data_IF_442861536797
#
_entry.id   IF_442861536797
#
_cell.length_a   1.000
_cell.length_b   1.000
_cell.length_c   1.000
_cell.angle_alpha   90.00
_cell.angle_beta   90.00
_cell.angle_gamma   90.00
#
_symmetry.space_group_name_H-M   'P 1'
#
loop_
_entity.id
_entity.type
_entity.pdbx_description
1 polymer ?
#
# COMPACT_ATOMS: atom_id res chain seq x y z
N UNK A 1 -28.24 53.50 -54.45
CA UNK A 1 -27.82 54.90 -53.43
C UNK A 1 -27.58 53.88 -52.18
N UNK A 2 -26.28 53.65 -51.74
CA UNK A 2 -25.73 53.83 -50.39
C UNK A 2 -26.46 53.17 -49.45
N UNK A 3 -26.04 52.24 -48.23
CA UNK A 3 -24.23 52.45 -48.72
C UNK A 3 -23.60 51.09 -47.25
N UNK A 4 -22.73 50.93 -47.65
CA UNK A 4 -21.73 49.82 -46.79
C UNK A 4 -21.63 50.02 -45.39
N UNK A 5 -21.72 49.37 -44.43
CA UNK A 5 -20.98 49.15 -43.37
C UNK A 5 -20.11 48.23 -42.88
N UNK A 6 -18.67 48.73 -42.94
CA UNK A 6 -17.87 47.76 -42.09
C UNK A 6 -17.52 47.80 -40.86
N UNK A 7 -17.64 46.72 -40.23
CA UNK A 7 -17.64 46.71 -38.85
C UNK A 7 -15.99 46.36 -38.79
N UNK A 8 -14.85 47.00 -38.30
CA UNK A 8 -13.60 46.77 -37.36
C UNK A 8 -13.11 46.59 -36.18
N UNK A 9 -13.04 45.40 -35.61
CA UNK A 9 -13.24 45.04 -34.69
C UNK A 9 -11.52 45.36 -33.95
N UNK A 10 -11.78 46.56 -33.13
CA UNK A 10 -9.95 46.79 -32.13
C UNK A 10 -9.52 46.00 -31.56
N UNK A 11 -8.63 45.32 -31.64
CA UNK A 11 -7.56 44.75 -30.65
C UNK A 11 -7.14 45.48 -29.45
N UNK A 12 -7.69 45.58 -28.26
CA UNK A 12 -6.64 46.65 -26.99
C UNK A 12 -5.95 45.42 -26.66
N UNK A 13 -4.46 45.48 -26.64
CA UNK A 13 -3.70 44.67 -25.85
C UNK A 13 -3.32 45.66 -24.48
N UNK A 14 -3.61 45.62 -23.40
CA UNK A 14 -3.26 46.32 -21.93
C UNK A 14 -1.58 45.56 -21.56
N UNK A 15 -0.71 46.92 -21.79
CA UNK A 15 0.48 46.06 -21.11
C UNK A 15 -0.12 46.55 -19.41
N UNK A 16 0.60 45.39 -18.35
CA UNK A 16 0.79 45.87 -16.99
C UNK A 16 2.48 46.27 -16.56
N UNK A 17 2.87 47.07 -16.48
CA UNK A 17 4.01 47.48 -15.93
C UNK A 17 4.23 46.20 -14.68
N UNK A 18 5.51 45.68 -14.77
CA UNK A 18 5.87 44.74 -13.52
C UNK A 18 6.67 45.88 -12.51
N UNK A 19 5.79 45.86 -11.60
CA UNK A 19 7.32 46.70 -10.38
C UNK A 19 8.09 45.49 -9.71
N UNK A 20 9.45 46.22 -9.23
CA UNK A 20 10.29 45.35 -8.89
C UNK A 20 10.05 44.81 -7.47
N UNK A 21 9.84 43.66 -6.83
CA UNK A 21 9.87 43.12 -5.66
C UNK A 21 11.20 43.39 -4.82
N UNK A 22 10.88 43.89 -3.64
CA UNK A 22 12.20 43.91 -2.90
C UNK A 22 12.30 42.82 -2.32
N UNK A 23 13.94 42.54 -2.14
CA UNK A 23 14.38 40.97 -1.91
C UNK A 23 14.69 41.52 -0.08
N UNK A 24 13.35 40.60 0.45
CA UNK A 24 13.90 40.28 1.80
C UNK A 24 15.27 39.15 2.09
N UNK A 25 15.71 39.68 2.90
CA UNK A 25 16.70 38.73 3.10
C UNK A 25 15.93 37.90 4.83
N UNK A 26 15.53 36.58 4.57
CA UNK A 26 15.09 36.05 5.83
C UNK A 26 15.91 34.33 5.56
N UNK A 27 16.72 34.34 6.25
CA UNK A 27 17.03 33.20 6.80
C UNK A 27 16.11 32.36 7.57
N UNK A 28 15.14 31.65 6.47
CA UNK A 28 14.57 31.18 6.93
C UNK A 28 15.56 29.80 7.51
N UNK A 29 15.58 29.58 9.05
CA UNK A 29 15.84 28.32 9.84
C UNK A 29 15.00 27.21 8.37
N UNK A 30 16.05 25.95 7.78
CA UNK A 30 15.67 24.96 7.19
C UNK A 30 15.23 24.16 9.01
N UNK A 31 14.24 23.32 8.40
CA UNK A 31 13.68 22.23 9.71
C UNK A 31 14.74 20.96 9.82
N UNK A 32 15.47 20.92 10.23
CA UNK A 32 15.86 19.45 10.20
C UNK A 32 15.28 18.36 9.59
N UNK A 33 16.09 17.67 8.81
CA UNK A 33 15.80 16.48 8.27
C UNK A 33 14.41 15.32 8.65
N UNK A 34 12.80 15.29 7.64
CA UNK A 34 11.81 14.82 7.88
C UNK A 34 11.68 13.43 8.92
N UNK A 35 11.12 14.25 9.85
CA UNK A 35 10.46 12.98 10.72
C UNK A 35 9.18 12.40 9.36
N UNK A 36 9.24 11.52 9.61
CA UNK A 36 8.27 9.85 8.82
C UNK A 36 6.93 10.69 9.18
N UNK A 37 6.39 11.99 8.64
CA UNK A 37 4.84 11.68 8.27
C UNK A 37 3.81 10.60 8.08
N UNK A 38 2.89 9.84 9.28
CA UNK A 38 2.18 9.11 9.04
C UNK A 38 0.82 10.27 8.19
N UNK A 39 1.18 9.64 6.26
CA UNK A 39 0.25 10.37 5.83
C UNK A 39 -1.06 9.77 5.88
N UNK A 40 -2.37 9.69 6.94
CA UNK A 40 -3.20 9.23 6.97
C UNK A 40 -4.31 10.57 6.07
N UNK A 41 -4.45 9.53 4.55
CA UNK A 41 -5.55 10.19 3.90
C UNK A 41 -6.92 10.03 4.41
N UNK A 42 -7.49 10.95 5.39
CA UNK A 42 -8.94 11.04 5.66
C UNK A 42 -8.87 11.23 7.14
N UNK A 43 -9.88 12.22 7.58
CA UNK A 43 -9.99 13.13 9.16
C UNK A 43 -10.87 11.02 9.41
N UNK A 44 -9.88 10.24 10.34
CA UNK A 44 -10.15 9.12 10.98
C UNK A 44 -10.27 9.42 12.65
N UNK A 45 -11.63 9.59 12.93
CA UNK A 45 -11.57 9.86 14.33
C UNK A 45 -11.93 8.78 15.65
N UNK A 46 -11.64 9.25 16.58
CA UNK A 46 -11.26 7.63 17.38
C UNK A 46 -12.26 7.79 18.11
N UNK A 47 -13.04 7.20 18.77
CA UNK A 47 -13.73 5.58 18.30
C UNK A 47 -14.47 5.60 16.90
N UNK A 48 -14.19 4.80 16.17
CA UNK A 48 -14.60 4.89 14.48
C UNK A 48 -15.95 4.01 14.85
N UNK A 49 -16.72 3.94 13.98
CA UNK A 49 -17.93 3.58 12.93
C UNK A 49 -17.61 1.72 13.20
N UNK A 50 -17.80 0.40 13.46
CA UNK A 50 -17.65 -0.77 12.65
C UNK A 50 -17.61 -0.77 10.67
N UNK A 51 -16.84 -1.23 10.33
CA UNK A 51 -17.13 -1.71 8.88
C UNK A 51 -17.23 -2.94 8.61
N UNK A 52 -18.78 -2.94 7.90
CA UNK A 52 -19.31 -4.12 8.10
C UNK A 52 -18.83 -4.80 6.59
N UNK A 53 -18.67 -4.16 5.78
CA UNK A 53 -17.82 -5.23 4.78
C UNK A 53 -16.69 -5.73 4.73
N UNK A 54 -16.69 -6.87 4.22
CA UNK A 54 -14.97 -7.73 4.32
C UNK A 54 -14.23 -6.38 3.01
N UNK A 55 -12.95 -6.36 3.54
CA UNK A 55 -12.32 -5.27 3.09
C UNK A 55 -11.28 -6.17 2.15
N UNK A 56 -11.19 -5.27 1.06
CA UNK A 56 -10.57 -6.27 -0.31
C UNK A 56 -9.35 -6.87 -0.37
N UNK A 57 -8.16 -6.13 0.85
CA UNK A 57 -7.40 -6.78 1.39
C UNK A 57 -7.56 -8.02 1.89
N UNK A 58 -8.46 -8.45 2.01
CA UNK A 58 -9.08 -9.94 2.48
C UNK A 58 -10.12 -10.85 2.00
N UNK A 59 -10.73 -10.23 1.25
CA UNK A 59 -11.17 -10.43 -0.15
C UNK A 59 -10.67 -11.19 -1.31
N UNK A 60 -9.31 -10.76 -1.12
CA UNK A 60 -8.20 -11.71 -2.38
C UNK A 60 -8.01 -12.68 -1.57
N UNK A 61 -7.68 -12.83 -0.23
CA UNK A 61 -7.92 -14.15 0.31
C UNK A 61 -9.25 -14.85 0.53
N UNK A 62 -8.52 -16.17 0.39
CA UNK A 62 -9.78 -17.16 0.67
C UNK A 62 -9.25 -17.36 2.09
N UNK A 63 -10.11 -17.07 3.19
CA UNK A 63 -9.87 -17.30 4.50
C UNK A 63 -10.28 -18.58 5.08
N UNK A 64 -11.44 -18.96 4.58
CA UNK A 64 -11.36 -20.50 4.60
C UNK A 64 -10.28 -21.27 4.20
N UNK A 65 -9.63 -21.14 3.24
CA UNK A 65 -8.50 -21.97 2.76
C UNK A 65 -7.26 -21.65 3.78
N UNK A 66 -7.38 -20.10 3.95
CA UNK A 66 -6.06 -19.82 4.26
C UNK A 66 -6.00 -20.45 6.11
N UNK A 67 -7.03 -20.75 6.13
CA UNK A 67 -7.06 -21.09 7.93
C UNK A 67 -7.51 -22.68 8.12
N UNK A 68 -7.49 -23.65 7.09
CA UNK A 68 -7.45 -24.60 7.09
C UNK A 68 -6.72 -25.36 8.30
N UNK A 69 -5.66 -24.79 8.21
CA UNK A 69 -4.52 -25.42 9.18
C UNK A 69 -4.44 -25.13 10.85
N UNK A 70 -4.33 -23.48 10.35
CA UNK A 70 -4.65 -22.60 11.29
C UNK A 70 -4.53 -21.49 11.43
N UNK A 71 -5.05 -20.63 12.59
CA UNK A 71 -5.42 -19.13 12.56
C UNK A 71 -4.34 -18.62 13.34
N UNK A 72 -3.13 -18.95 13.78
CA UNK A 72 -2.09 -18.17 14.94
C UNK A 72 -1.74 -19.06 15.95
N UNK A 73 -1.97 -20.32 15.92
CA UNK A 73 -2.25 -21.40 17.15
C UNK A 73 -1.23 -22.46 15.94
N UNK A 74 -0.07 -22.86 17.32
CA UNK A 74 0.33 -23.98 16.83
C UNK A 74 -0.69 -25.49 17.08
N UNK A 75 -0.03 -26.91 16.50
CA UNK A 75 -1.29 -27.98 16.79
C UNK A 75 -1.12 -28.02 18.23
N UNK A 76 -0.49 -27.50 19.49
CA UNK A 76 -0.47 -27.91 20.73
C UNK A 76 -1.28 -26.72 21.99
N UNK A 77 -1.91 -25.82 20.74
CA UNK A 77 -2.68 -24.70 20.87
C UNK A 77 -1.93 -23.91 21.15
N UNK A 78 -0.77 -23.09 21.03
CA UNK A 78 0.25 -22.12 21.59
C UNK A 78 0.27 -21.16 20.75
N UNK A 79 -0.22 -19.64 21.02
CA UNK A 79 -0.23 -18.62 19.99
C UNK A 79 1.12 -18.77 19.44
N UNK A 80 1.08 -18.02 18.37
CA UNK A 80 2.52 -17.39 17.77
C UNK A 80 2.23 -15.81 18.45
N UNK A 81 3.80 -15.41 19.11
CA UNK A 81 3.61 -14.15 19.38
C UNK A 81 4.51 -13.19 18.62
N UNK A 82 3.55 -12.04 18.08
CA UNK A 82 4.22 -11.34 17.00
C UNK A 82 4.10 -10.03 18.01
N UNK A 83 5.61 -9.61 17.69
CA UNK A 83 5.78 -8.23 18.47
C UNK A 83 5.47 -7.25 17.90
N UNK A 84 4.76 -6.26 18.07
CA UNK A 84 4.54 -4.83 17.45
C UNK A 84 5.42 -3.74 18.21
N UNK A 85 6.23 -3.25 17.51
CA UNK A 85 7.16 -2.02 18.04
C UNK A 85 6.62 -0.96 17.05
N UNK A 86 5.63 0.27 18.20
CA UNK A 86 5.27 1.35 17.19
C UNK A 86 4.46 2.11 18.38
N UNK A 87 3.88 2.97 18.09
CA UNK A 87 2.98 3.86 18.91
C UNK A 87 1.99 3.34 20.38
N UNK A 88 2.20 2.52 20.18
CA UNK A 88 1.18 1.40 21.26
C UNK A 88 0.26 1.00 20.98
N UNK A 89 -0.57 -0.48 21.43
CA UNK A 89 -1.92 -0.53 21.13
C UNK A 89 -3.32 -1.03 21.72
N UNK A 90 -4.14 0.22 21.47
CA UNK A 90 -4.93 0.27 22.28
C UNK A 90 -5.65 -0.79 22.51
N UNK A 91 -6.18 -1.64 23.38
CA UNK A 91 -6.86 -2.79 24.28
C UNK A 91 -8.43 -2.23 24.22
N UNK A 92 -8.81 -0.63 23.88
CA UNK A 92 -10.17 -0.67 24.52
C UNK A 92 -10.89 -1.07 22.51
N UNK A 93 -10.04 -1.07 22.13
CA UNK A 93 -10.77 -1.94 20.51
C UNK A 93 -11.18 -3.32 20.66
N UNK A 94 -12.22 -3.45 20.81
CA UNK A 94 -13.27 -5.28 21.25
C UNK A 94 -12.46 -6.08 20.69
N UNK A 95 -12.05 -6.13 19.40
CA UNK A 95 -11.18 -6.60 18.52
C UNK A 95 -9.47 -7.20 18.90
N UNK A 96 -8.72 -6.54 19.93
CA UNK A 96 -7.89 -6.38 20.14
C UNK A 96 -7.67 -6.56 21.44
N UNK A 97 -8.63 -6.72 22.15
CA UNK A 97 -8.67 -6.63 23.84
C UNK A 97 -8.37 -7.97 24.50
N UNK A 98 -8.59 -9.17 23.61
CA UNK A 98 -8.01 -10.49 23.69
C UNK A 98 -7.02 -11.08 22.84
N UNK A 99 -6.50 -10.17 22.03
CA UNK A 99 -5.41 -10.56 20.93
C UNK A 99 -4.30 -10.14 21.55
N UNK A 100 -3.69 -9.20 22.64
CA UNK A 100 -2.67 -8.26 23.07
C UNK A 100 -2.43 -8.72 24.44
N UNK A 101 -1.40 -9.18 24.31
CA UNK A 101 -0.47 -9.71 25.73
C UNK A 101 -0.14 -8.36 26.38
N UNK A 102 -0.62 -7.63 27.19
CA UNK A 102 -0.05 -6.29 28.06
C UNK A 102 1.21 -6.50 28.73
N UNK A 103 1.05 -7.90 29.39
CA UNK A 103 1.84 -8.01 30.59
C UNK A 103 3.37 -8.26 29.88
N UNK A 104 3.29 -8.81 28.88
CA UNK A 104 4.64 -8.64 27.75
C UNK A 104 5.13 -7.55 27.32
N UNK A 105 3.97 -6.52 26.90
CA UNK A 105 4.32 -5.26 26.84
C UNK A 105 5.10 -4.22 27.41
N UNK A 106 6.07 -3.06 26.87
CA UNK A 106 7.44 -2.57 27.35
C UNK A 106 6.87 -1.20 26.32
N UNK A 107 6.79 -0.05 27.59
CA UNK A 107 6.77 1.36 27.13
C UNK A 107 7.57 1.77 27.01
N UNK A 108 8.72 1.97 26.12
CA UNK A 108 10.28 2.78 25.73
C UNK A 108 9.78 4.31 26.08
N UNK A 109 9.17 5.22 26.47
CA UNK A 109 8.80 6.52 26.40
C UNK A 109 9.44 7.29 27.59
N UNK A 110 10.59 7.64 28.00
CA UNK A 110 10.87 8.33 28.95
C UNK A 110 10.72 10.02 29.23
N UNK A 111 10.60 10.43 27.78
CA UNK A 111 10.49 11.98 28.33
C UNK A 111 9.34 12.62 27.60
N UNK A 112 8.54 11.46 26.69
CA UNK A 112 7.31 11.85 25.98
C UNK A 112 6.06 12.13 27.30
N UNK A 113 4.82 13.53 27.34
CA UNK A 113 3.96 13.57 27.97
C UNK A 113 2.91 12.64 28.48
N UNK A 114 3.36 11.59 27.48
CA UNK A 114 2.40 9.80 27.81
C UNK A 114 3.67 9.25 28.64
N UNK A 115 5.18 9.13 28.43
CA UNK A 115 5.73 8.59 29.85
C UNK A 115 4.98 7.70 30.60
N UNK A 116 5.21 6.16 30.88
CA UNK A 116 4.89 5.76 31.35
C UNK A 116 3.09 5.44 31.46
N UNK A 117 2.38 5.74 30.64
CA UNK A 117 1.07 5.58 30.25
C UNK A 117 0.35 3.83 30.03
N UNK A 118 1.72 3.08 29.59
CA UNK A 118 2.10 1.98 29.35
C UNK A 118 2.03 1.47 28.06
N UNK A 119 2.11 0.29 27.40
CA UNK A 119 2.23 0.16 25.74
C UNK A 119 0.83 0.15 25.41
N UNK A 120 -0.41 -0.35 26.17
CA UNK A 120 -1.38 -0.22 25.60
C UNK A 120 -2.35 1.09 25.50
N UNK A 121 -1.20 2.12 24.96
CA UNK A 121 -1.95 3.13 25.10
C UNK A 121 -1.46 3.92 23.94
N UNK A 122 -2.46 4.09 22.90
CA UNK A 122 -2.00 4.48 21.67
C UNK A 122 -2.42 5.61 21.17
N UNK A 123 -2.31 7.20 21.36
CA UNK A 123 -3.15 8.10 21.07
C UNK A 123 -2.70 8.62 19.92
N UNK A 124 -2.08 8.07 18.74
CA UNK A 124 -1.72 7.85 17.48
C UNK A 124 -2.74 7.36 16.09
N UNK A 125 -2.70 5.85 17.19
CA UNK A 125 -3.61 4.83 15.93
C UNK A 125 -2.91 4.16 15.33
N UNK A 126 -1.51 4.68 15.32
CA UNK A 126 -1.37 3.73 14.26
C UNK A 126 -0.40 2.17 14.77
N UNK A 127 0.25 2.14 15.92
CA UNK A 127 0.44 0.53 16.61
C UNK A 127 -0.71 -0.28 16.54
N UNK A 128 -2.25 0.46 17.06
CA UNK A 128 -3.22 -0.33 17.06
C UNK A 128 -3.78 -0.88 15.59
N UNK A 129 -3.62 -0.18 14.60
CA UNK A 129 -3.66 -0.34 13.20
C UNK A 129 -3.21 -1.47 12.91
N UNK A 130 -1.89 -1.09 12.77
CA UNK A 130 -0.98 -2.89 12.40
C UNK A 130 -1.25 -3.71 13.60
N UNK A 131 -1.59 -3.78 14.51
CA UNK A 131 -1.80 -5.12 15.81
C UNK A 131 -2.98 -5.55 14.60
N UNK A 132 -3.97 -4.71 14.80
CA UNK A 132 -5.36 -4.74 14.08
C UNK A 132 -5.07 -6.48 12.81
N UNK A 133 -4.55 -5.50 11.66
CA UNK A 133 -4.17 -6.33 10.82
C UNK A 133 -3.84 -7.55 11.00
N UNK A 134 -2.32 -7.39 11.89
CA UNK A 134 -1.89 -9.14 12.77
C UNK A 134 -3.14 -10.11 13.02
N UNK A 135 -3.56 -9.33 13.92
CA UNK A 135 -4.32 -10.25 14.85
C UNK A 135 -5.81 -9.97 15.17
N UNK A 136 -6.32 -8.98 14.98
CA UNK A 136 -7.96 -8.22 15.16
C UNK A 136 -8.37 -9.47 15.62
N UNK A 137 -9.74 -9.82 16.07
CA UNK A 137 -10.66 -11.26 16.45
C UNK A 137 -11.71 -10.99 15.73
N UNK A 138 -12.20 -11.26 14.81
CA UNK A 138 -13.71 -12.04 14.55
C UNK A 138 -14.37 -10.91 15.68
N UNK A 139 -15.29 -10.24 14.99
CA UNK A 139 -16.95 -9.67 15.58
C UNK A 139 -17.77 -9.84 14.75
N UNK A 140 -18.78 -9.76 15.61
CA UNK A 140 -20.23 -9.71 14.47
C UNK A 140 -20.48 -8.59 13.95
N UNK A 141 -20.12 -7.22 14.41
CA UNK A 141 -19.91 -6.12 14.22
C UNK A 141 -19.28 -6.01 12.85
N UNK A 142 -18.46 -6.26 12.53
CA UNK A 142 -17.34 -5.93 11.16
C UNK A 142 -17.28 -7.12 10.76
N UNK A 143 -16.93 -7.24 8.91
CA UNK A 143 -16.40 -7.74 8.22
C UNK A 143 -14.57 -8.16 8.48
N UNK A 144 -14.29 -6.91 8.83
CA UNK A 144 -12.75 -7.00 9.20
C UNK A 144 -12.20 -8.03 10.53
N UNK A 145 -11.03 -8.48 9.84
CA UNK A 145 -10.49 -9.88 10.73
C UNK A 145 -8.94 -9.53 10.74
N UNK A 146 -8.14 -9.73 11.51
CA UNK A 146 -6.63 -9.71 11.20
C UNK A 146 -6.19 -11.43 10.82
N UNK A 147 -4.71 -11.16 9.87
CA UNK A 147 -4.93 -12.52 8.97
C UNK A 147 -4.68 -13.69 10.28
N UNK A 148 -3.91 -13.55 10.93
CA UNK A 148 -3.08 -14.51 12.13
C UNK A 148 -4.07 -13.95 13.15
N UNK A 149 -6.00 -14.59 13.05
CA UNK A 149 -6.44 -13.92 14.23
C UNK A 149 -6.64 -14.95 15.84
N UNK A 150 -5.80 -15.70 16.03
CA UNK A 150 -5.42 -16.58 17.12
C UNK A 150 -4.07 -16.33 17.52
N UNK A 151 -2.97 -15.65 17.15
CA UNK A 151 -1.88 -15.09 17.66
C UNK A 151 -1.92 -14.23 18.32
N UNK A 152 -1.00 -13.75 19.36
CA UNK A 152 -0.60 -12.64 20.41
C UNK A 152 0.13 -11.99 20.07
N UNK A 153 -0.55 -10.78 20.36
CA UNK A 153 0.64 -9.39 19.96
C UNK A 153 0.67 -8.84 21.13
N UNK A 154 2.58 -8.90 21.22
CA UNK A 154 3.43 -8.09 22.06
C UNK A 154 3.21 -7.02 21.80
N UNK A 155 2.69 -5.71 22.71
CA UNK A 155 2.96 -4.14 22.56
C UNK A 155 4.50 -3.85 23.01
N UNK A 156 5.09 -2.94 21.56
CA UNK A 156 6.62 -2.45 22.30
C UNK A 156 5.87 -0.92 21.60
N UNK A 157 6.20 -0.71 23.14
CA UNK A 157 5.77 1.12 22.28
C UNK A 157 7.00 2.18 22.71
N UNK A 158 7.66 2.59 21.61
CA UNK A 158 8.88 3.28 21.24
C UNK A 158 8.46 4.87 20.50
N UNK A 159 7.26 4.73 19.65
CA UNK A 159 7.16 5.80 19.01
C UNK A 159 6.54 6.96 19.91
N UNK A 160 6.43 8.37 19.94
CA UNK A 160 5.83 8.90 20.48
C UNK A 160 4.35 9.58 20.11
N UNK A 161 3.77 10.29 20.28
CA UNK A 161 2.35 11.33 19.92
C UNK A 161 2.18 12.08 18.15
N UNK A 162 3.83 11.81 18.19
CA UNK A 162 3.96 12.63 16.81
C UNK A 162 4.63 11.33 15.83
N UNK A 163 4.91 10.20 16.44
CA UNK A 163 5.00 9.03 15.57
C UNK A 163 6.80 8.81 15.69
N UNK A 164 7.70 9.62 16.66
CA UNK A 164 8.59 9.99 16.42
C UNK A 164 9.29 8.84 17.15
N UNK A 165 10.12 8.34 16.78
CA UNK A 165 11.28 7.22 17.66
C UNK A 165 12.40 7.66 17.34
N UNK A 166 13.78 6.76 18.22
CA UNK A 166 15.31 6.60 17.65
C UNK A 166 15.25 5.75 17.35
N UNK A 167 16.70 5.38 16.58
CA UNK A 167 17.04 3.65 15.77
C UNK A 167 17.52 3.23 17.44
N UNK A 168 18.11 3.92 18.40
CA UNK A 168 18.56 3.64 19.85
C UNK A 168 17.59 2.70 20.51
N UNK A 169 16.19 3.55 20.23
CA UNK A 169 14.53 2.94 21.53
C UNK A 169 14.39 1.68 20.35
N UNK A 170 14.64 1.86 19.06
CA UNK A 170 13.99 0.63 18.22
C UNK A 170 15.14 -0.15 18.73
N UNK A 171 15.97 -0.26 18.97
CA UNK A 171 17.24 -1.36 18.81
C UNK A 171 16.95 -2.48 20.71
N UNK A 172 16.34 -0.92 21.16
CA UNK A 172 16.12 -1.76 22.44
C UNK A 172 14.32 -2.55 22.68
N UNK A 173 13.83 -1.67 21.81
CA UNK A 173 12.77 -2.46 21.75
C UNK A 173 12.16 -3.94 20.89
N UNK A 174 13.54 -3.93 19.75
CA UNK A 174 13.71 -5.43 18.85
C UNK A 174 14.23 -6.12 20.17
N UNK A 175 15.26 -6.23 21.17
CA UNK A 175 15.62 -6.64 22.41
C UNK A 175 14.18 -7.17 22.98
N UNK A 176 13.48 -6.48 23.76
CA UNK A 176 12.55 -6.03 24.41
C UNK A 176 11.43 -7.57 23.67
N UNK A 177 11.17 -7.46 22.86
CA UNK A 177 10.69 -8.43 21.76
C UNK A 177 11.00 -9.47 21.92
N UNK A 178 12.43 -10.10 21.85
CA UNK A 178 12.98 -11.19 21.43
C UNK A 178 12.80 -11.96 23.25
N UNK A 179 13.46 -10.91 24.35
CA UNK A 179 13.03 -11.37 25.70
C UNK A 179 11.47 -12.03 26.03
N UNK A 180 10.59 -11.02 25.23
CA UNK A 180 9.14 -11.85 25.53
C UNK A 180 8.54 -12.77 24.62
N UNK A 181 9.72 -13.36 23.69
CA UNK A 181 9.44 -14.72 23.36
C UNK A 181 8.76 -14.69 21.81
N UNK A 182 8.99 -13.49 21.51
CA UNK A 182 8.59 -13.07 19.67
C UNK A 182 8.91 -14.02 18.95
N UNK A 183 8.34 -14.65 17.98
CA UNK A 183 8.74 -15.61 17.20
C UNK A 183 8.50 -14.49 15.61
N UNK A 184 7.51 -13.46 15.66
CA UNK A 184 7.61 -12.44 14.48
C UNK A 184 7.94 -11.25 14.78
N UNK A 185 8.28 -10.37 15.11
CA UNK A 185 8.63 -8.64 14.96
C UNK A 185 8.36 -8.00 13.13
N UNK A 186 7.24 -7.19 13.97
CA UNK A 186 7.12 -6.05 13.08
C UNK A 186 7.41 -4.59 13.64
N UNK A 187 8.15 -3.94 12.30
CA UNK A 187 8.34 -2.67 12.44
C UNK A 187 7.64 -1.98 11.07
N UNK A 188 6.91 -1.20 11.30
CA UNK A 188 5.99 0.28 10.72
C UNK A 188 6.70 1.29 10.57
N UNK A 189 8.19 1.40 10.71
CA UNK A 189 8.96 2.97 10.60
C UNK A 189 9.73 2.52 10.25
N UNK A 190 10.49 3.59 9.63
CA UNK A 190 11.82 3.60 8.85
C UNK A 190 12.66 4.59 9.03
N UNK A 191 13.60 5.00 8.90
CA UNK A 191 14.45 6.09 8.69
C UNK A 191 15.46 6.26 7.63
N UNK A 192 15.45 6.73 6.57
CA UNK A 192 16.50 7.09 5.38
C UNK A 192 17.87 7.52 5.82
N UNK A 193 17.97 7.73 7.10
CA UNK A 193 19.13 8.45 7.45
C UNK A 193 20.47 7.19 7.75
N UNK A 194 21.28 7.08 7.23
CA UNK A 194 22.19 6.20 7.04
C UNK A 194 22.80 6.10 8.50
N UNK A 195 23.02 4.87 9.11
CA UNK A 195 23.27 4.70 10.21
C UNK A 195 25.20 4.21 9.91
N UNK A 196 25.71 3.94 10.97
CA UNK A 196 26.75 3.44 10.92
C UNK A 196 26.77 2.11 10.89
N UNK A 197 27.71 1.29 9.92
CA UNK A 197 27.96 -0.24 10.43
C UNK A 197 27.95 -0.59 11.82
N UNK A 198 27.52 -1.76 12.29
CA UNK A 198 27.72 -2.09 13.90
C UNK A 198 27.03 -0.84 14.54
N UNK A 199 25.84 -0.37 14.48
CA UNK A 199 24.88 0.33 15.08
C UNK A 199 24.23 -0.53 16.19
N UNK A 200 23.65 -0.19 16.98
CA UNK A 200 22.57 -0.77 18.22
C UNK A 200 21.49 -1.38 17.16
N UNK A 201 20.75 -0.90 16.50
CA UNK A 201 20.26 -1.12 15.76
C UNK A 201 20.54 -2.19 14.76
N UNK A 202 21.59 -2.62 14.58
CA UNK A 202 22.10 -3.37 13.26
C UNK A 202 22.32 -4.71 14.14
N UNK A 203 23.19 -4.63 14.89
CA UNK A 203 23.64 -5.60 16.28
C UNK A 203 21.78 -6.39 17.02
N UNK A 204 21.24 -5.52 17.27
CA UNK A 204 19.69 -5.89 17.60
C UNK A 204 19.01 -6.51 16.76
N UNK A 205 19.20 -6.10 15.30
CA UNK A 205 18.79 -6.98 14.10
C UNK A 205 19.42 -8.44 14.30
N UNK A 206 20.38 -8.50 14.52
CA UNK A 206 21.22 -9.95 13.99
C UNK A 206 21.12 -10.48 14.89
N UNK A 207 20.95 -9.81 16.66
CA UNK A 207 20.18 -10.77 17.32
C UNK A 207 19.16 -11.80 17.54
N UNK A 208 17.98 -10.91 17.28
CA UNK A 208 16.74 -11.30 16.78
C UNK A 208 16.87 -12.18 15.52
N UNK A 209 17.53 -12.16 14.67
CA UNK A 209 17.79 -13.43 13.39
C UNK A 209 18.31 -14.64 13.92
N UNK A 210 19.61 -14.34 14.54
CA UNK A 210 20.03 -15.32 14.87
C UNK A 210 19.21 -16.45 16.09
N UNK A 211 18.20 -15.87 17.10
CA UNK A 211 17.31 -15.86 17.80
C UNK A 211 16.26 -16.98 17.15
N UNK A 212 16.36 -17.14 15.77
CA UNK A 212 15.33 -17.63 14.78
C UNK A 212 14.06 -16.63 15.12
N UNK A 213 13.91 -15.36 14.93
CA UNK A 213 13.17 -14.54 15.01
C UNK A 213 12.95 -13.79 13.40
N UNK A 214 11.36 -13.92 13.01
CA UNK A 214 11.31 -13.21 11.59
C UNK A 214 10.90 -11.86 12.06
N UNK A 215 11.84 -11.45 11.31
CA UNK A 215 11.96 -9.51 11.37
C UNK A 215 11.21 -8.94 10.17
N UNK A 216 10.10 -8.25 10.28
CA UNK A 216 9.47 -7.49 9.07
C UNK A 216 9.31 -6.47 9.18
N UNK A 217 9.65 -5.30 7.97
CA UNK A 217 9.77 -4.64 8.33
C UNK A 217 9.47 -3.43 6.61
N UNK A 218 8.53 -2.31 7.19
CA UNK A 218 8.27 -1.46 6.04
C UNK A 218 9.20 -0.70 4.75
N UNK A 219 9.08 -0.81 3.73
CA UNK A 219 10.13 -0.41 2.70
C UNK A 219 10.03 1.33 3.19
N UNK A 220 9.42 2.00 3.47
CA UNK A 220 8.84 3.44 3.38
C UNK A 220 8.24 3.73 2.48
N UNK A 221 7.62 5.50 2.54
CA UNK A 221 6.65 5.60 1.72
C UNK A 221 7.50 7.39 1.14
N UNK A 222 8.29 7.12 0.68
CA UNK A 222 9.29 7.95 -0.09
C UNK A 222 9.58 7.96 -1.30
N UNK A 223 9.16 6.83 -1.85
CA UNK A 223 9.03 6.58 -3.37
C UNK A 223 8.52 7.44 -4.55
N UNK A 224 7.51 8.14 -4.31
CA UNK A 224 6.83 9.06 -4.97
C UNK A 224 8.30 9.54 -5.72
N UNK A 225 9.49 9.95 -6.34
CA UNK A 225 10.20 10.88 -6.58
C UNK A 225 10.74 9.91 -7.48
N UNK A 226 10.68 8.10 -7.47
CA UNK A 226 11.12 7.36 -8.42
C UNK A 226 12.75 7.18 -7.90
N UNK A 227 13.37 7.55 -6.70
CA UNK A 227 14.86 7.15 -6.20
C UNK A 227 14.57 6.48 -5.49
N UNK A 228 15.87 5.44 -5.64
CA UNK A 228 16.24 4.39 -4.76
C UNK A 228 17.00 4.84 -3.55
N UNK A 229 16.17 5.05 -1.84
CA UNK A 229 16.64 5.34 -0.83
C UNK A 229 16.84 3.93 -0.14
N UNK A 230 17.70 3.79 0.63
CA UNK A 230 17.74 2.33 1.36
C UNK A 230 16.99 2.86 2.50
N UNK A 231 16.41 2.32 3.63
CA UNK A 231 15.61 2.46 4.73
C UNK A 231 16.10 1.57 5.68
N UNK A 232 15.82 1.90 6.97
CA UNK A 232 16.59 1.25 8.01
C UNK A 232 15.37 0.57 9.26
N UNK A 233 15.12 -0.04 9.67
CA UNK A 233 15.66 -1.53 9.45
C UNK A 233 15.84 -2.01 8.25
N UNK A 234 14.77 -1.74 7.55
CA UNK A 234 14.09 -2.86 6.19
C UNK A 234 15.53 -3.20 5.38
N UNK A 235 16.56 -2.13 5.53
CA UNK A 235 17.22 -2.93 4.48
C UNK A 235 18.85 -3.37 5.04
N UNK A 236 18.76 -4.08 6.07
CA UNK A 236 18.98 -4.89 6.81
C UNK A 236 19.26 -6.22 6.33
N UNK A 237 20.61 -6.81 6.10
CA UNK A 237 20.30 -8.32 5.53
C UNK A 237 19.43 -9.53 7.00
N UNK A 238 18.81 -9.82 5.78
CA UNK A 238 17.94 -10.91 6.69
C UNK A 238 16.42 -10.48 7.41
N UNK A 239 16.56 -9.18 7.06
CA UNK A 239 15.14 -8.46 7.29
C UNK A 239 14.33 -8.95 5.86
N UNK A 240 12.36 -9.41 6.26
CA UNK A 240 11.96 -8.90 5.14
C UNK A 240 11.32 -7.50 5.22
N UNK A 241 11.71 -7.33 4.29
CA UNK A 241 11.43 -5.66 3.49
C UNK A 241 10.26 -5.70 2.82
N UNK A 242 9.08 -4.87 3.11
CA UNK A 242 7.65 -5.05 2.79
C UNK A 242 7.17 -3.47 1.95
N UNK A 243 6.92 -3.82 0.66
CA UNK A 243 7.02 -2.24 0.00
C UNK A 243 5.02 -2.75 -0.60
N UNK A 244 4.51 -1.93 -0.64
CA UNK A 244 3.13 -1.39 -0.69
C UNK A 244 2.14 -2.23 -2.10
N UNK A 245 1.71 -2.53 -2.19
CA UNK A 245 0.50 -2.67 -3.32
C UNK A 245 -0.63 -2.33 -3.30
N UNK A 246 -1.47 -2.32 -4.74
CA UNK A 246 -2.64 -1.69 -4.54
C UNK A 246 -3.21 -3.11 -4.96
N UNK A 247 -5.09 -3.27 -4.96
CA UNK A 247 -5.59 -3.99 -5.26
C UNK A 247 -5.53 -4.93 -6.56
N UNK A 248 -4.41 -3.83 -7.56
CA UNK A 248 -4.44 -4.66 -8.56
C UNK A 248 -3.14 -5.49 -9.11
N UNK A 249 -2.06 -6.04 -7.52
CA UNK A 249 -0.93 -6.08 -7.42
C UNK A 249 0.10 -4.95 -7.89
N UNK A 250 -0.09 -3.89 -8.28
CA UNK A 250 0.70 -2.91 -8.74
C UNK A 250 1.45 -2.18 -7.79
N UNK A 251 2.56 -1.80 -7.62
CA UNK A 251 3.32 -0.96 -6.87
C UNK A 251 2.28 0.49 -6.16
N UNK A 252 2.40 0.75 -5.24
CA UNK A 252 2.09 2.11 -4.81
C UNK A 252 3.18 3.14 -4.79
N UNK A 253 1.94 4.13 -5.77
CA UNK A 253 3.24 4.97 -5.99
C UNK A 253 4.46 5.78 -5.06
N UNK A 254 4.03 5.85 -3.76
CA UNK A 254 4.31 5.87 -2.14
C UNK A 254 5.45 5.44 -2.12
N UNK A 255 5.60 3.85 -2.15
CA UNK A 255 6.23 2.87 -1.74
C UNK A 255 7.47 2.87 -2.46
N UNK A 256 8.54 3.12 -1.22
CA UNK A 256 10.07 2.92 -1.75
C UNK A 256 10.34 1.75 -2.44
N UNK A 257 11.47 1.68 -3.17
CA UNK A 257 11.89 0.74 -3.94
C UNK A 257 13.19 0.73 -4.11
N UNK A 258 14.21 -0.63 -3.93
CA UNK A 258 15.70 -0.86 -4.02
C UNK A 258 15.70 -2.13 -4.57
N UNK A 259 17.16 -2.72 -4.50
CA UNK A 259 17.39 -4.10 -4.53
C UNK A 259 17.18 -4.65 -2.26
N UNK A 260 17.00 -4.11 -1.28
CA UNK A 260 16.76 -4.12 -0.12
C UNK A 260 14.92 -4.78 -0.42
N UNK A 261 13.60 -4.67 -1.16
CA UNK A 261 12.30 -4.91 -0.80
C UNK A 261 12.97 -6.47 -0.88
N UNK A 262 11.97 -7.22 -0.40
CA UNK A 262 11.63 -8.71 -0.34
C UNK A 262 10.40 -8.67 -0.98
N UNK A 263 9.63 -8.71 -0.90
CA UNK A 263 8.26 -8.71 -1.34
C UNK A 263 7.23 -7.25 -1.20
N UNK A 264 6.37 -7.16 -1.92
CA UNK A 264 5.05 -6.37 -1.80
C UNK A 264 4.02 -6.91 -0.97
N UNK A 265 3.23 -6.40 -0.29
CA UNK A 265 1.42 -6.56 0.40
C UNK A 265 0.98 -5.42 -0.22
N UNK A 266 -0.77 -5.79 0.42
CA UNK A 266 -1.57 -4.84 0.02
C UNK A 266 -1.34 -3.87 1.39
N UNK A 267 -1.38 -2.50 0.85
CA UNK A 267 -1.15 -1.76 1.57
C UNK A 267 -1.65 -0.24 1.22
N UNK A 268 -2.57 -0.07 0.29
CA UNK A 268 -3.49 0.93 -0.32
C UNK A 268 -5.19 0.37 0.59
N UNK A 269 -5.76 1.54 0.79
CA UNK A 269 -7.09 1.29 1.45
C UNK A 269 -7.29 0.29 2.26
N UNK A 270 -6.18 0.07 3.04
CA UNK A 270 -6.32 -1.12 4.47
C UNK A 270 -7.38 -0.75 5.39
N UNK A 271 -7.99 -1.44 5.21
CA UNK A 271 -9.11 -1.34 6.51
C UNK A 271 -8.59 -1.71 7.86
N UNK A 272 -8.15 -1.23 8.81
CA UNK A 272 -8.15 -1.69 10.04
C UNK A 272 -8.47 -1.22 11.77
N UNK A 273 -8.51 -1.87 12.49
CA UNK A 273 -8.49 -1.40 13.98
C UNK A 273 -8.28 0.38 14.26
N UNK A 274 -9.17 0.83 15.33
CA UNK A 274 -8.23 2.23 15.87
C UNK A 274 -8.37 1.97 16.99
N UNK A 275 -8.06 3.14 17.91
CA UNK A 275 -8.02 3.19 19.63
C UNK A 275 -9.72 3.76 19.65
N UNK A 276 -10.10 3.13 20.89
CA UNK A 276 -11.92 3.14 21.31
C UNK A 276 -12.43 1.51 20.86
N UNK A 277 -12.11 1.61 19.16
CA UNK A 277 -12.94 0.85 18.84
C UNK A 277 -13.44 0.93 17.38
N UNK A 278 -14.30 0.16 16.52
CA UNK A 278 -14.47 0.52 15.35
C UNK A 278 -12.85 0.58 14.32
N UNK A 279 -13.54 0.97 13.16
CA UNK A 279 -11.94 0.42 12.16
C UNK A 279 -12.29 1.75 11.39
N UNK A 280 -10.70 2.47 10.81
CA UNK A 280 -10.32 3.35 9.23
C UNK A 280 -9.98 2.89 8.37
N UNK A 281 -9.69 2.99 7.39
CA UNK A 281 -9.42 3.61 5.95
C UNK A 281 -7.88 3.83 6.04
N UNK A 282 -7.03 3.27 5.76
CA UNK A 282 -4.98 4.11 5.36
C UNK A 282 -4.79 3.27 4.91
N UNK A 283 -3.35 4.04 4.55
CA UNK A 283 -2.44 3.56 3.38
C UNK A 283 -0.78 3.34 3.81
N UNK A 284 -0.12 2.73 3.37
CA UNK A 284 1.21 3.05 3.86
C UNK A 284 1.83 1.37 3.57
N UNK A 285 3.35 1.63 3.52
CA UNK A 285 4.07 0.64 4.09
C UNK A 285 3.97 -0.27 4.78
N UNK A 286 3.51 0.76 6.21
CA UNK A 286 3.12 0.75 7.42
C UNK A 286 2.15 -0.48 7.69
N UNK A 287 1.27 -0.57 6.35
CA UNK A 287 0.08 -1.46 6.73
C UNK A 287 0.11 -2.22 5.64
N UNK A 288 0.82 -2.56 4.62
CA UNK A 288 1.47 -3.71 4.28
C UNK A 288 2.63 -4.55 4.89
N UNK A 289 3.60 -4.06 5.79
CA UNK A 289 4.35 -5.15 6.80
C UNK A 289 3.71 -5.93 7.51
N UNK A 290 2.64 -5.33 8.93
CA UNK A 290 1.89 -6.33 9.09
C UNK A 290 1.03 -7.34 8.97
N UNK A 291 0.60 -6.95 7.56
CA UNK A 291 -0.24 -8.15 6.28
C UNK A 291 0.76 -9.29 6.00
N UNK A 292 2.04 -8.91 6.12
CA UNK A 292 3.39 -10.37 5.75
C UNK A 292 3.79 -10.78 7.14
N UNK A 293 3.95 -10.02 8.65
CA UNK A 293 4.19 -10.20 9.93
C UNK A 293 2.76 -11.13 10.16
N UNK A 294 1.41 -11.22 9.52
CA UNK A 294 0.33 -12.44 9.74
C UNK A 294 0.31 -13.10 9.21
N UNK A 295 1.19 -12.99 7.52
CA UNK A 295 1.13 -14.30 6.80
C UNK A 295 2.53 -15.48 7.81
N UNK A 296 3.72 -14.72 8.29
CA UNK A 296 4.81 -15.05 8.87
C UNK A 296 4.23 -16.08 10.26
N UNK A 297 3.08 -15.23 10.91
CA UNK A 297 2.81 -15.93 12.30
C UNK A 297 1.82 -17.13 11.54
N UNK A 298 1.19 -17.35 11.26
CA UNK A 298 0.26 -17.93 9.99
C UNK A 298 1.67 -19.51 10.03
N UNK A 299 2.90 -19.33 9.31
CA UNK A 299 3.45 -20.31 8.49
C UNK A 299 4.24 -20.61 10.19
N UNK A 300 4.47 -20.24 10.89
CA UNK A 300 5.32 -20.32 12.60
C UNK A 300 4.47 -21.32 13.18
N UNK A 301 2.81 -21.07 13.32
CA UNK A 301 1.94 -21.95 13.73
C UNK A 301 1.82 -23.26 12.59
N UNK A 302 1.77 -23.21 11.67
CA UNK A 302 1.74 -24.61 11.01
C UNK A 302 2.83 -25.52 11.31
N UNK A 303 4.04 -24.82 10.82
CA UNK A 303 5.71 -24.81 10.55
C UNK A 303 6.48 -24.59 12.25
N UNK A 304 6.34 -24.93 13.13
CA UNK A 304 6.86 -24.20 14.75
C UNK A 304 8.42 -24.54 14.50
N UNK A 305 8.81 -25.89 14.08
CA UNK A 305 10.33 -26.08 13.61
C UNK A 305 10.84 -25.26 12.66
N UNK A 306 10.19 -24.98 11.72
CA UNK A 306 10.93 -23.65 10.43
C UNK A 306 11.46 -23.26 11.15
N UNK A 307 13.17 -22.48 10.43
CA UNK A 307 14.00 -21.67 10.64
C UNK A 307 13.20 -20.41 10.07
N UNK A 308 13.37 -18.94 11.01
CA UNK A 308 12.86 -17.85 10.42
C UNK A 308 13.69 -17.55 8.57
N UNK A 309 14.97 -18.04 8.41
CA UNK A 309 14.68 -17.51 6.79
C UNK A 309 13.96 -18.77 6.07
N UNK A 310 13.39 -20.05 6.09
CA UNK A 310 12.86 -20.84 5.46
C UNK A 310 11.56 -19.87 5.40
N UNK A 311 11.09 -19.09 6.30
CA UNK A 311 9.58 -18.75 7.20
C UNK A 311 10.05 -17.23 5.46
N UNK A 312 10.81 -16.77 5.85
CA UNK A 312 11.22 -15.39 4.60
C UNK A 312 11.43 -16.24 3.40
N UNK A 313 11.95 -17.17 2.87
CA UNK A 313 12.11 -17.85 1.49
C UNK A 313 10.61 -18.38 0.96
N UNK A 314 9.40 -19.18 2.16
CA UNK A 314 8.62 -19.29 1.89
C UNK A 314 7.64 -18.28 1.20
N UNK A 315 7.35 -17.26 2.10
CA UNK A 315 6.72 -15.96 1.46
C UNK A 315 7.08 -15.68 0.08
N UNK A 316 8.78 -15.37 0.11
CA UNK A 316 9.21 -14.70 -1.30
C UNK A 316 8.77 -16.19 -2.49
N UNK A 317 9.15 -17.77 -2.00
CA UNK A 317 9.17 -18.28 -3.10
C UNK A 317 7.51 -18.62 -3.45
N UNK A 318 6.32 -17.91 -3.11
CA UNK A 318 5.34 -18.37 -2.46
C UNK A 318 4.56 -16.58 -3.67
N UNK A 319 4.98 -15.88 -3.47
CA UNK A 319 4.61 -14.64 -4.08
C UNK A 319 4.22 -14.39 -5.12
N UNK A 320 3.06 -13.36 -5.63
CA UNK A 320 2.59 -13.53 -7.12
C UNK A 320 3.29 -12.86 -7.78
N UNK A 321 3.61 -13.04 -8.73
CA UNK A 321 4.72 -12.05 -9.56
C UNK A 321 4.44 -11.96 -11.21
N UNK A 322 4.30 -11.35 -11.73
CA UNK A 322 4.36 -10.85 -13.75
C UNK A 322 5.28 -11.70 -14.05
N UNK A 323 6.55 -11.97 -13.99
CA UNK A 323 7.62 -12.28 -14.57
C UNK A 323 8.54 -12.78 -13.52
N UNK A 324 9.52 -13.73 -14.29
CA UNK A 324 10.53 -14.85 -13.46
C UNK A 324 11.64 -13.92 -12.71
N UNK A 325 12.02 -14.19 -11.84
CA UNK A 325 12.77 -13.25 -10.70
C UNK A 325 12.69 -12.19 -9.95
N UNK A 326 13.51 -11.66 -9.17
CA UNK A 326 13.23 -10.54 -8.30
C UNK A 326 13.71 -9.11 -8.79
N UNK A 327 12.32 -8.08 -8.55
CA UNK A 327 12.51 -6.81 -8.74
C UNK A 327 13.09 -6.14 -7.78
N UNK A 328 13.23 -4.68 -8.21
CA UNK A 328 13.26 -3.48 -6.99
C UNK A 328 11.84 -2.79 -6.45
N UNK A 329 10.91 -2.92 -7.36
CA UNK A 329 9.80 -2.35 -7.23
C UNK A 329 8.85 -3.51 -6.00
N UNK A 330 9.11 -4.53 -6.12
CA UNK A 330 7.83 -5.49 -5.48
C UNK A 330 8.75 -7.00 -4.97
N UNK A 331 9.87 -6.74 -5.02
CA UNK A 331 10.88 -7.80 -4.81
C UNK A 331 10.77 -8.88 -5.75
N UNK A 332 10.55 -10.27 -5.04
CA UNK A 332 10.04 -11.31 -5.13
C UNK A 332 8.61 -11.29 -5.52
N UNK A 333 7.58 -10.26 -5.71
CA UNK A 333 6.19 -10.30 -5.89
C UNK A 333 5.56 -9.83 -4.84
N UNK A 334 3.82 -9.88 -5.44
CA UNK A 334 3.13 -9.74 -4.26
C UNK A 334 2.81 -10.76 -3.51
N UNK A 335 2.72 -10.73 -2.09
CA UNK A 335 2.58 -11.87 -1.15
C UNK A 335 1.28 -12.54 -1.50
N UNK A 336 1.15 -13.93 -1.33
CA UNK A 336 -0.56 -14.48 -1.09
C UNK A 336 -0.40 -15.41 -0.41
N UNK A 337 -0.85 -15.50 0.25
CA UNK A 337 -1.12 -15.58 1.86
C UNK A 337 -1.42 -17.52 1.59
N UNK A 338 -2.21 -17.62 0.76
CA UNK A 338 -3.39 -18.87 0.67
C UNK A 338 -1.88 -19.54 0.56
N UNK A 339 -1.32 -19.76 -1.06
CA UNK A 339 0.22 -20.20 -1.34
C UNK A 339 0.67 -20.52 -0.78
N UNK A 340 1.05 -19.36 0.70
CA UNK A 340 2.36 -19.81 1.31
C UNK A 340 1.89 -20.69 1.87
N UNK A 341 1.01 -21.24 2.62
CA UNK A 341 0.11 -22.25 3.58
C UNK A 341 -0.50 -23.30 2.80
N UNK A 342 -0.07 -23.73 1.62
CA UNK A 342 -0.57 -24.80 0.84
C UNK A 342 0.47 -24.96 0.05
N UNK A 343 1.30 -24.69 -0.71
CA UNK A 343 2.83 -24.92 -0.97
C UNK A 343 4.20 -25.08 -0.23
N UNK A 344 3.25 -25.64 0.79
CA UNK A 344 4.47 -25.78 1.74
C UNK A 344 5.13 -27.02 2.22
N UNK A 345 5.07 -28.23 1.56
CA UNK A 345 5.43 -29.02 1.63
C UNK A 345 6.72 -29.22 2.14
N UNK A 346 8.11 -28.74 1.87
CA UNK A 346 9.18 -28.48 2.37
C UNK A 346 9.63 -27.51 2.52
N UNK A 347 10.37 -27.12 4.12
CA UNK A 347 11.01 -26.00 4.05
C UNK A 347 11.80 -25.12 3.35
N UNK A 348 11.70 -24.31 2.27
CA UNK A 348 12.53 -23.45 1.05
C UNK A 348 14.05 -23.01 2.14
N UNK A 349 15.53 -23.58 2.41
CA UNK A 349 16.51 -22.87 2.59
C UNK A 349 16.84 -21.41 1.90
N UNK A 350 16.10 -21.07 0.56
CA UNK A 350 16.32 -20.02 -0.26
C UNK A 350 15.21 -19.85 -1.26
N UNK A 351 14.77 -18.61 -1.75
CA UNK A 351 14.51 -18.72 -3.27
C UNK A 351 14.88 -19.47 -3.99
N UNK A 352 14.37 -20.54 -4.86
CA UNK A 352 14.74 -21.17 -5.88
C UNK A 352 14.19 -20.34 -7.12
N UNK A 353 14.91 -19.80 -7.65
CA UNK A 353 14.26 -19.43 -9.86
C UNK A 353 13.61 -20.85 -10.35
N UNK A 354 12.59 -20.65 -11.07
CA UNK A 354 12.16 -21.97 -11.37
C UNK A 354 13.22 -22.15 -12.31
N UNK A 355 13.54 -23.28 -12.12
CA UNK A 355 14.56 -24.17 -13.06
C UNK A 355 14.13 -24.88 -14.32
N UNK A 356 12.91 -24.30 -14.50
CA UNK A 356 12.23 -24.90 -15.72
C UNK A 356 12.93 -24.17 -17.39
N UNK A 357 13.40 -24.68 -18.23
CA UNK A 357 13.65 -24.44 -19.41
C UNK A 357 12.18 -23.42 -19.57
N UNK A 358 13.22 -22.13 -19.98
CA UNK A 358 12.02 -20.81 -20.23
C UNK A 358 11.22 -21.53 -21.42
N UNK A 359 10.01 -22.43 -20.65
CA UNK A 359 9.07 -21.79 -21.80
C UNK A 359 9.18 -20.90 -22.62
N UNK A 360 10.01 -20.35 -23.72
CA UNK A 360 9.91 -19.31 -24.52
C UNK A 360 8.15 -19.35 -24.74
N UNK A 361 7.33 -18.82 -24.42
CA UNK A 361 6.01 -18.52 -24.73
C UNK A 361 6.14 -17.50 -26.00
N UNK A 362 6.25 -18.14 -26.94
CA UNK A 362 6.39 -17.02 -27.68
C UNK A 362 5.80 -15.93 -28.17
N UNK A 363 6.15 -14.93 -27.83
CA UNK A 363 5.71 -13.55 -26.77
C UNK A 363 4.29 -13.36 -28.15
N UNK A 364 3.26 -13.28 -27.39
CA UNK A 364 2.41 -12.97 -27.83
C UNK A 364 2.17 -12.56 -29.10
N UNK A 365 1.90 -12.62 -30.50
CA UNK A 365 1.99 -11.76 -31.69
C UNK A 365 1.18 -10.99 -31.73
N UNK A 366 1.87 -9.11 -30.99
CA UNK A 366 0.42 -8.10 -31.42
C UNK A 366 -0.13 -8.66 -32.10
N UNK A 367 -1.82 -8.54 -31.78
CA UNK A 367 -3.08 -8.74 -32.87
C UNK A 367 -2.90 -7.35 -33.31
N UNK A 368 -3.11 -7.60 -34.78
CA UNK A 368 -2.49 -6.56 -35.33
C UNK A 368 -3.92 -6.02 -35.45
N UNK A 369 -4.21 -4.57 -34.56
CA UNK A 369 -5.51 -3.98 -34.55
C UNK A 369 -5.95 -3.57 -36.21
N UNK A 370 -6.30 -4.00 -36.48
CA UNK A 370 -7.28 -3.41 -37.61
C UNK A 370 -6.97 -1.88 -37.87
N UNK A 371 -6.23 -1.24 -38.16
CA UNK A 371 -5.93 0.57 -38.19
C UNK A 371 -7.58 0.86 -39.07
N UNK A 372 -8.27 0.26 -40.55
CA UNK A 372 -9.05 0.55 -41.07
C UNK A 372 -10.90 0.53 -40.22
N UNK A 373 -11.21 1.19 -40.99
CA UNK A 373 -12.63 1.06 -40.92
C UNK A 373 -13.41 -0.24 -41.46
N UNK A 374 -14.26 -0.83 -39.84
CA UNK A 374 -14.43 -1.92 -40.50
C UNK A 374 -15.73 -1.74 -41.62
N UNK A 375 -16.31 -2.87 -42.22
CA UNK A 375 -17.38 -2.99 -43.33
C UNK A 375 -18.69 -2.10 -42.80
N UNK A 376 -18.84 -1.98 -41.73
CA UNK A 376 -20.20 -1.72 -41.31
C UNK A 376 -20.32 0.02 -41.15
N UNK A 377 -18.91 0.49 -40.47
CA UNK A 377 -18.47 1.83 -40.57
C UNK A 377 -18.54 2.33 -41.63
N UNK A 378 -17.78 1.54 -42.65
CA UNK A 378 -17.87 2.19 -44.01
C UNK A 378 -19.14 2.49 -45.21
N UNK A 379 -19.93 1.14 -44.55
CA UNK A 379 -21.79 1.58 -45.13
C UNK A 379 -22.07 2.25 -44.11
N UNK A 380 -22.32 3.20 -42.91
CA UNK A 380 -23.13 4.28 -42.41
C UNK A 380 -22.14 5.27 -42.32
N UNK A 381 -20.68 5.14 -42.93
CA UNK A 381 -20.34 6.53 -43.68
C UNK A 381 -21.11 7.07 -44.87
N UNK A 382 -21.00 5.97 -45.79
CA UNK A 382 -21.58 6.19 -46.94
C UNK A 382 -22.73 6.75 -46.95
N UNK A 383 -23.83 5.94 -46.51
CA UNK A 383 -25.09 6.06 -45.95
C UNK A 383 -25.55 7.54 -45.58
N UNK A 384 -24.49 8.30 -44.84
CA UNK A 384 -24.62 9.37 -44.20
C UNK A 384 -24.19 10.46 -45.49
N UNK A 385 -23.63 9.94 -45.86
CA UNK A 385 -23.12 11.26 -47.20
C UNK A 385 -23.74 11.21 -48.61
N UNK A 386 -24.76 9.92 -48.74
CA UNK A 386 -25.79 10.58 -49.87
C UNK A 386 -26.86 10.63 -48.99
N UNK A 387 -27.27 10.44 -48.23
CA UNK A 387 -28.64 11.03 -47.19
C UNK A 387 -28.28 12.47 -46.97
N UNK A 388 -26.75 13.07 -46.81
CA UNK A 388 -26.31 14.57 -46.56
C UNK A 388 -26.42 15.55 -48.09
N UNK A 389 -26.03 14.44 -49.10
CA UNK A 389 -26.03 14.89 -50.50
C UNK A 389 -27.33 14.91 -51.39
N UNK A 390 -28.27 13.95 -51.01
CA UNK A 390 -29.52 13.89 -51.53
C UNK A 390 -30.59 15.21 -50.29
N UNK A 391 -30.24 15.10 -49.29
CA UNK A 391 -30.74 16.91 -48.83
C UNK A 391 -30.68 17.62 -49.09
N UNK A 392 -28.87 17.93 -49.93
CA UNK A 392 -28.31 19.61 -50.13
C UNK A 392 -29.41 19.55 -51.63
N UNK A 393 -29.06 18.22 -52.41
CA UNK A 393 -29.54 18.08 -53.42
C UNK A 393 -31.50 18.93 -54.10
N UNK A 394 -32.34 18.29 -52.77
CA UNK A 394 -33.46 18.44 -52.83
C UNK A 394 -33.74 20.09 -52.03
N UNK A 395 -32.63 20.65 -51.23
CA UNK A 395 -32.90 21.88 -50.69
C UNK A 395 -32.23 23.00 -51.91
N UNK A 396 -31.39 22.44 -52.67
CA UNK A 396 -31.30 23.29 -53.91
C UNK A 396 -32.40 23.54 -55.12
N UNK A 397 -32.88 22.61 -55.50
CA UNK A 397 -34.40 22.37 -56.48
C UNK A 397 -34.90 23.42 -55.78
N UNK A 398 -35.52 23.16 -54.51
CA UNK A 398 -36.62 23.61 -53.79
C UNK A 398 -36.25 25.16 -53.92
N UNK A 399 -34.91 25.43 -53.76
CA UNK A 399 -34.73 27.03 -53.68
C UNK A 399 -34.77 27.64 -54.81
N UNK A 400 -33.99 26.58 -55.94
CA UNK A 400 -34.27 27.15 -57.35
C UNK A 400 -36.03 27.48 -57.98
N UNK A 401 -36.46 26.51 -57.69
CA UNK A 401 -37.72 26.71 -57.84
C UNK A 401 -38.44 27.52 -57.10
N UNK A 402 -38.00 28.01 -55.81
CA UNK A 402 -38.46 29.57 -54.93
C UNK A 402 -38.20 30.80 -55.82
N UNK A 403 -37.16 30.88 -56.11
CA UNK A 403 -36.26 31.97 -56.86
C UNK A 403 -37.07 31.93 -58.44
N UNK A 404 -37.08 31.00 -59.05
CA UNK A 404 -37.71 31.37 -60.69
C UNK A 404 -39.15 31.68 -60.43
N UNK A 405 -40.07 31.14 -59.52
CA UNK A 405 -41.53 31.52 -58.87
C UNK A 405 -41.42 32.92 -58.96
N UNK A 406 -40.29 33.73 -58.26
CA UNK A 406 -40.48 35.07 -57.75
C UNK A 406 -40.11 35.77 -58.60
N UNK A 407 -39.06 35.52 -59.15
CA UNK A 407 -38.51 36.28 -60.75
C UNK A 407 -40.11 36.13 -62.13
N UNK A 408 -40.68 34.96 -61.75
CA UNK A 408 -42.03 35.32 -62.52
C UNK A 408 -42.81 35.89 -62.04
N UNK A 409 -43.23 36.12 -60.74
CA UNK A 409 -44.12 37.28 -60.32
C UNK A 409 -43.81 38.55 -60.68
N UNK A 410 -42.42 38.33 -60.58
CA UNK A 410 -41.90 40.08 -60.68
C UNK A 410 -42.31 40.52 -61.87
N UNK A 411 -41.85 39.40 -63.48
CA UNK A 411 -42.27 39.86 -64.20
C UNK A 411 -44.32 40.20 -65.09
N UNK A 412 -44.76 40.27 -64.24
CA UNK A 412 -46.11 40.17 -64.76
C UNK A 412 -46.38 41.54 -64.09
N UNK A 413 -47.66 42.41 -65.14
CA UNK A 413 -47.12 43.96 -65.36
C UNK A 413 -48.63 43.91 -64.25
#
# INVERSE_FOLDING_TARGET
MRTTAMLTAALLTTLTAGAPAAAADGTADVPAAGHPVLDGSGECTYPAKPIKGTPWSLQRVLLDQLWQDTKGKDAQGRPVRVAVIDTGVDIQNPQLKDAVDAKAGTDLLSDAKDAGKGPTVDPVGHGTKVAGIIAARPAATSGFVGLAPESVVIPIRQNDEKGAGTSRTLAVGIKQAVDAGARVINISQDTTTPLRPDSDLERAVEDALARDVVVVASAGNDGADGKTKATYPAAYRGVLAVGASDRNNERAPFSQSGDFVGVAAPGVDMVSTVPGGGQCVDHGTSFAAPYVAGVAALIRAKHPDWKQHQVVAQIEQTAERPSDGRDRYIGWGVVDPARALTEDDHPPDRVSSPQGPAHAVAAPRPAAFPQGETPRERQTRLATYTLGGTAALVAAIAGSAVVVRDRNRRRLP
#
